data_IF_615346582477
#
_entry.id   IF_615346582477
#
_cell.length_a   1.000
_cell.length_b   1.000
_cell.length_c   1.000
_cell.angle_alpha   90.00
_cell.angle_beta   90.00
_cell.angle_gamma   90.00
#
_symmetry.space_group_name_H-M   'P 1'
#
loop_
_entity.id
_entity.type
_entity.pdbx_description
1 polymer ?
#
# COMPACT_ATOMS: atom_id res chain seq x y z
N UNK A 1 -33.04 -12.73 -4.06
CA UNK A 1 -32.29 -13.70 -4.99
C UNK A 1 -31.85 -13.30 -6.62
N UNK A 2 -30.77 -12.64 -6.26
CA UNK A 2 -30.02 -12.09 -7.46
C UNK A 2 -28.51 -12.21 -7.35
N UNK A 3 -28.07 -12.34 -8.50
CA UNK A 3 -27.02 -13.37 -8.07
C UNK A 3 -25.35 -12.51 -7.80
N UNK A 4 -24.51 -13.14 -7.08
CA UNK A 4 -23.66 -12.70 -7.21
C UNK A 4 -22.72 -12.23 -7.97
N UNK A 5 -22.37 -11.44 -8.13
CA UNK A 5 -20.68 -10.46 -9.12
C UNK A 5 -20.01 -10.95 -7.84
N UNK A 6 -19.49 -11.84 -7.87
CA UNK A 6 -18.18 -12.72 -7.28
C UNK A 6 -17.28 -13.03 -8.60
N UNK A 7 -16.88 -12.44 -9.21
CA UNK A 7 -16.09 -13.12 -10.37
C UNK A 7 -14.49 -13.04 -9.24
N UNK A 8 -14.35 -14.06 -8.48
CA UNK A 8 -12.87 -14.47 -8.41
C UNK A 8 -12.15 -13.99 -9.60
N UNK A 9 -11.25 -13.48 -9.56
CA UNK A 9 -10.12 -13.34 -10.52
C UNK A 9 -9.41 -14.85 -9.99
N UNK A 10 -9.97 -16.05 -11.30
CA UNK A 10 -9.32 -16.91 -11.36
C UNK A 10 -7.76 -16.38 -11.89
N UNK A 11 -6.69 -16.38 -10.75
CA UNK A 11 -5.64 -15.98 -11.86
C UNK A 11 -4.82 -16.99 -12.18
N UNK A 12 -4.94 -17.27 -13.49
CA UNK A 12 -4.25 -18.27 -14.42
C UNK A 12 -3.20 -18.54 -14.72
N UNK A 13 -2.61 -17.61 -13.73
CA UNK A 13 -0.86 -17.69 -13.88
C UNK A 13 -0.09 -18.65 -13.10
N UNK A 14 0.56 -19.42 -13.87
CA UNK A 14 1.00 -20.35 -13.52
C UNK A 14 2.31 -20.20 -12.30
N UNK A 15 2.55 -20.68 -11.04
CA UNK A 15 4.34 -20.43 -10.76
C UNK A 15 4.95 -21.11 -11.46
N UNK A 16 6.14 -19.67 -10.92
CA UNK A 16 7.70 -20.43 -11.46
C UNK A 16 7.67 -21.59 -10.79
N UNK A 17 8.04 -22.99 -11.20
CA UNK A 17 8.99 -23.77 -10.55
C UNK A 17 10.07 -24.23 -11.15
N UNK A 18 11.44 -23.59 -10.06
CA UNK A 18 12.93 -24.45 -10.44
C UNK A 18 13.16 -25.79 -11.30
N UNK A 19 13.83 -25.98 -11.44
CA UNK A 19 13.88 -27.34 -12.26
C UNK A 19 15.31 -27.96 -11.64
N UNK A 20 15.60 -29.26 -11.37
CA UNK A 20 16.48 -29.82 -10.40
C UNK A 20 18.03 -30.12 -11.66
N UNK A 21 17.80 -29.85 -12.71
CA UNK A 21 18.94 -29.92 -13.43
C UNK A 21 19.87 -28.24 -13.74
N UNK A 22 19.21 -27.33 -13.43
CA UNK A 22 19.86 -26.17 -13.73
C UNK A 22 20.35 -25.36 -12.57
N UNK A 23 21.52 -24.99 -12.69
CA UNK A 23 22.39 -23.70 -11.97
C UNK A 23 21.37 -22.50 -11.86
N UNK A 24 22.12 -21.86 -10.29
CA UNK A 24 21.13 -20.79 -9.95
C UNK A 24 21.02 -19.35 -11.11
N UNK A 25 22.26 -19.41 -11.99
CA UNK A 25 22.35 -18.24 -13.23
C UNK A 25 20.94 -18.49 -13.94
N UNK A 26 20.96 -19.85 -14.26
CA UNK A 26 20.22 -20.39 -15.49
C UNK A 26 18.85 -20.24 -14.47
N UNK A 27 18.36 -20.27 -13.47
CA UNK A 27 17.36 -20.62 -12.53
C UNK A 27 16.88 -18.76 -12.46
N UNK A 28 18.10 -17.84 -12.44
CA UNK A 28 17.60 -16.61 -12.41
C UNK A 28 16.66 -16.01 -14.09
N UNK A 29 17.75 -16.43 -14.75
CA UNK A 29 17.19 -16.08 -16.54
C UNK A 29 15.91 -16.62 -16.55
N UNK A 30 15.97 -17.73 -16.34
CA UNK A 30 14.48 -18.69 -16.31
C UNK A 30 13.22 -18.12 -15.50
N UNK A 31 13.70 -17.07 -14.47
CA UNK A 31 12.68 -16.73 -13.79
C UNK A 31 12.45 -15.16 -14.02
N UNK A 32 13.22 -14.49 -14.41
CA UNK A 32 13.29 -13.28 -15.07
C UNK A 32 12.35 -13.05 -16.34
N UNK A 33 12.54 -14.40 -17.16
CA UNK A 33 11.81 -14.40 -18.37
C UNK A 33 10.23 -14.46 -18.07
N UNK A 34 10.34 -15.89 -17.14
CA UNK A 34 8.48 -15.84 -16.46
C UNK A 34 8.51 -14.81 -16.16
N UNK A 35 8.77 -13.88 -15.52
CA UNK A 35 8.00 -12.45 -14.91
C UNK A 35 7.48 -11.51 -15.96
N UNK A 36 8.49 -11.52 -16.83
CA UNK A 36 8.31 -10.65 -18.52
C UNK A 36 6.74 -10.99 -18.95
N UNK A 37 6.83 -12.35 -19.37
CA UNK A 37 5.73 -13.44 -19.48
C UNK A 37 4.57 -13.05 -18.99
N UNK A 38 4.62 -12.73 -17.28
CA UNK A 38 3.61 -12.55 -16.18
C UNK A 38 3.66 -11.04 -16.43
N UNK A 39 4.30 -10.11 -16.26
CA UNK A 39 3.45 -8.50 -16.16
C UNK A 39 2.89 -8.50 -17.27
N UNK A 40 2.41 -8.59 -18.60
CA UNK A 40 1.30 -8.12 -19.24
C UNK A 40 0.26 -8.83 -19.19
N UNK A 41 0.30 -9.98 -18.23
CA UNK A 41 -0.82 -10.93 -17.93
C UNK A 41 -1.82 -10.02 -16.89
N UNK A 42 -1.10 -8.88 -16.22
CA UNK A 42 -1.64 -8.32 -15.18
C UNK A 42 -2.60 -8.16 -14.30
N UNK A 43 -3.02 -7.14 -13.57
CA UNK A 43 -4.01 -7.80 -12.41
C UNK A 43 -5.35 -6.46 -13.02
N UNK A 44 -6.76 -7.12 -13.20
CA UNK A 44 -7.78 -6.75 -14.39
C UNK A 44 -8.14 -5.69 -13.51
N UNK A 45 -8.11 -4.48 -14.20
CA UNK A 45 -8.38 -3.04 -13.99
C UNK A 45 -7.34 -2.30 -13.00
N UNK A 46 -6.45 -3.18 -12.77
CA UNK A 46 -5.14 -2.36 -11.76
C UNK A 46 -3.54 -2.12 -12.38
N UNK A 47 -3.56 -2.83 -13.55
CA UNK A 47 -2.48 -2.10 -14.28
C UNK A 47 -2.80 -1.67 -15.76
N UNK A 48 -2.03 -0.75 -16.19
CA UNK A 48 -2.18 -0.30 -17.36
C UNK A 48 -1.92 -1.10 -18.39
N UNK A 49 -2.40 -1.61 -19.82
CA UNK A 49 -1.90 -2.10 -21.01
C UNK A 49 -1.08 -1.28 -21.32
N UNK A 50 -0.34 -0.01 -21.03
CA UNK A 50 0.56 0.59 -21.75
C UNK A 50 2.34 -0.14 -20.81
N UNK A 51 2.23 -0.58 -19.95
CA UNK A 51 3.49 -1.03 -19.11
C UNK A 51 4.55 -1.89 -20.16
N UNK A 52 5.61 -1.14 -20.07
CA UNK A 52 6.33 -1.71 -20.61
C UNK A 52 7.34 -2.57 -19.73
N UNK A 53 8.45 -3.61 -19.59
CA UNK A 53 9.14 -4.52 -19.22
C UNK A 53 10.33 -3.00 -18.90
N UNK A 54 10.62 -2.66 -19.74
CA UNK A 54 11.90 -1.64 -19.93
C UNK A 54 11.67 -0.67 -18.93
N UNK A 55 10.27 0.01 -18.86
CA UNK A 55 10.81 1.40 -18.35
C UNK A 55 11.40 1.45 -16.80
N UNK A 56 11.78 2.53 -16.35
CA UNK A 56 12.25 3.32 -14.92
C UNK A 56 11.19 3.09 -14.35
N UNK A 57 10.22 2.95 -14.03
CA UNK A 57 9.33 2.88 -13.15
C UNK A 57 8.01 2.73 -13.87
N UNK A 58 6.97 1.62 -12.97
CA UNK A 58 5.53 1.13 -12.98
C UNK A 58 4.18 1.65 -12.41
N UNK A 59 4.96 2.64 -11.58
CA UNK A 59 4.22 3.67 -10.88
C UNK A 59 2.90 4.36 -11.70
N UNK A 60 3.43 5.02 -12.76
CA UNK A 60 1.99 5.64 -13.51
C UNK A 60 1.74 4.54 -14.30
N UNK A 61 2.11 3.46 -14.02
CA UNK A 61 1.20 2.16 -14.74
C UNK A 61 0.22 1.29 -13.93
N UNK A 62 0.13 1.56 -12.72
CA UNK A 62 -0.92 1.28 -11.61
C UNK A 62 -0.07 -0.05 -10.17
N UNK A 63 1.20 0.16 -10.70
CA UNK A 63 2.28 -0.39 -10.02
C UNK A 63 2.71 0.56 -9.02
N UNK A 64 2.21 0.78 -7.87
CA UNK A 64 2.72 2.11 -7.02
C UNK A 64 3.59 1.47 -6.35
N UNK A 65 4.54 2.46 -6.22
CA UNK A 65 5.69 2.83 -4.85
C UNK A 65 7.01 1.79 -6.24
N UNK A 66 6.84 1.46 -7.34
CA UNK A 66 7.24 0.83 -8.23
C UNK A 66 8.59 1.45 -9.10
N UNK A 67 9.38 2.81 -8.37
CA UNK A 67 10.20 3.17 -9.48
C UNK A 67 11.71 2.57 -8.90
N UNK A 68 12.38 2.29 -10.13
CA UNK A 68 13.53 1.08 -10.68
C UNK A 68 14.83 2.24 -9.97
N UNK A 69 15.05 3.04 -8.68
CA UNK A 69 15.79 4.03 -8.56
C UNK A 69 16.45 3.14 -7.76
N UNK A 70 18.12 3.77 -7.70
CA UNK A 70 18.96 2.96 -6.25
C UNK A 70 18.83 4.27 -4.91
N UNK A 71 19.62 3.08 -4.04
CA UNK A 71 19.38 3.87 -2.23
C UNK A 71 19.86 5.12 -2.67
N UNK A 72 19.13 6.13 -2.14
CA UNK A 72 18.91 7.40 -1.90
C UNK A 72 19.04 8.33 -2.89
N UNK A 73 18.55 8.17 -4.25
CA UNK A 73 17.93 8.23 -5.50
C UNK A 73 16.75 9.89 -4.96
N UNK A 74 16.59 11.20 -5.46
CA UNK A 74 16.22 12.25 -5.15
C UNK A 74 14.97 12.79 -5.99
N UNK A 75 14.24 13.54 -5.84
CA UNK A 75 13.58 13.89 -7.19
C UNK A 75 14.37 14.96 -7.76
N UNK A 76 15.32 15.42 -7.03
CA UNK A 76 16.54 16.39 -7.92
C UNK A 76 17.52 15.35 -8.53
N UNK A 77 18.36 14.37 -7.73
CA UNK A 77 19.15 13.95 -8.50
C UNK A 77 19.14 12.54 -7.92
N UNK A 78 17.99 12.14 -9.34
CA UNK A 78 17.85 10.70 -9.95
C UNK A 78 19.12 9.84 -9.96
N UNK A 79 19.20 9.09 -9.29
CA UNK A 79 20.06 7.52 -9.55
C UNK A 79 19.48 6.58 -9.65
N UNK A 80 19.79 5.71 -11.20
CA UNK A 80 18.80 4.66 -11.45
C UNK A 80 19.35 3.06 -10.48
N UNK A 81 18.71 2.33 -10.70
CA UNK A 81 18.93 0.97 -10.17
C UNK A 81 20.02 0.47 -11.41
N UNK A 82 21.06 -0.42 -11.36
CA UNK A 82 22.13 -0.89 -12.72
C UNK A 82 21.42 -2.50 -12.92
N UNK A 83 21.81 -2.65 -13.89
CA UNK A 83 21.57 -3.91 -14.46
C UNK A 83 22.76 -4.41 -14.30
N UNK A 84 22.78 -5.83 -13.72
CA UNK A 84 21.98 -6.48 -14.07
C UNK A 84 20.59 -6.58 -12.95
N UNK A 85 21.02 -6.30 -11.44
CA UNK A 85 19.74 -5.93 -10.74
C UNK A 85 18.81 -5.85 -10.78
N UNK A 86 18.52 -4.34 -11.59
CA UNK A 86 17.25 -4.30 -11.87
C UNK A 86 16.32 -5.35 -12.80
N UNK A 87 16.53 -6.35 -13.45
CA UNK A 87 16.00 -6.58 -13.98
C UNK A 87 15.68 -8.19 -13.17
N UNK A 88 16.22 -8.43 -12.05
CA UNK A 88 15.92 -9.32 -10.86
C UNK A 88 15.09 -8.37 -9.88
N UNK A 89 15.13 -7.34 -9.51
CA UNK A 89 14.09 -6.63 -8.84
C UNK A 89 12.65 -6.48 -9.46
N UNK A 90 12.64 -6.05 -11.28
CA UNK A 90 11.57 -6.12 -11.54
C UNK A 90 11.13 -7.58 -10.95
N UNK A 91 11.70 -8.37 -11.44
CA UNK A 91 10.94 -10.22 -11.38
C UNK A 91 10.32 -10.12 -10.00
N UNK A 92 10.96 -10.02 -8.79
CA UNK A 92 10.54 -9.89 -7.61
C UNK A 92 9.23 -9.23 -7.40
N UNK A 93 9.51 -8.26 -7.92
CA UNK A 93 7.84 -7.35 -7.81
C UNK A 93 6.72 -8.10 -8.58
N UNK A 94 6.89 -8.41 -9.88
CA UNK A 94 5.99 -9.04 -11.05
C UNK A 94 5.72 -10.67 -9.79
N UNK A 95 6.37 -11.29 -9.47
CA UNK A 95 6.34 -12.56 -8.16
C UNK A 95 5.17 -11.59 -7.75
N UNK A 96 5.60 -10.71 -6.37
CA UNK A 96 4.70 -10.02 -5.44
C UNK A 96 3.57 -9.70 -5.88
N UNK A 97 3.21 -8.84 -6.48
CA UNK A 97 2.02 -7.98 -6.98
C UNK A 97 1.43 -8.63 -8.11
N UNK A 98 1.83 -9.31 -9.00
CA UNK A 98 0.55 -10.02 -10.45
C UNK A 98 0.63 -11.55 -9.72
N UNK A 99 1.81 -12.03 -9.42
CA UNK A 99 1.33 -13.47 -8.78
C UNK A 99 0.82 -13.55 -7.93
N UNK A 100 1.29 -12.98 -6.88
CA UNK A 100 0.51 -13.47 -5.41
C UNK A 100 -0.67 -12.01 -5.10
N UNK A 101 -0.57 -11.20 -6.00
CA UNK A 101 -1.46 -10.08 -5.69
C UNK A 101 -1.44 -8.75 -4.63
N UNK A 102 -0.31 -9.13 -3.80
CA UNK A 102 0.19 -8.63 -2.63
C UNK A 102 -0.01 -6.42 -2.89
N UNK A 103 -0.70 -5.91 -2.10
CA UNK A 103 -0.83 -4.33 -2.32
C UNK A 103 0.69 -4.06 -2.15
N UNK A 104 1.06 -4.00 -0.57
CA UNK A 104 2.36 -3.60 -0.47
C UNK A 104 3.60 -3.52 -1.08
N UNK A 105 4.39 -2.77 -2.07
CA UNK A 105 5.36 -2.99 -2.89
C UNK A 105 6.58 -1.87 -2.28
N UNK A 106 6.09 -0.91 -1.73
CA UNK A 106 7.30 -0.12 -1.26
C UNK A 106 8.55 -0.90 -0.44
N UNK A 107 7.94 -1.37 0.15
CA UNK A 107 9.05 -1.68 1.70
C UNK A 107 9.66 -2.67 1.17
N UNK A 108 9.19 -3.72 -0.29
CA UNK A 108 10.20 -4.38 -0.88
C UNK A 108 11.36 -4.06 -1.79
N UNK A 109 10.63 -3.00 -2.84
CA UNK A 109 11.43 -2.07 -2.99
C UNK A 109 12.33 -1.46 -2.51
N UNK A 110 12.58 -0.63 -1.28
CA UNK A 110 13.63 -0.55 0.08
C UNK A 110 13.96 -1.29 0.03
N UNK A 111 14.20 -2.69 0.01
CA UNK A 111 14.77 -3.42 0.68
C UNK A 111 15.75 -4.06 -0.63
N UNK A 112 15.49 -4.19 -1.99
CA UNK A 112 16.08 -4.54 -2.97
C UNK A 112 16.95 -3.34 -2.81
N UNK A 113 16.68 -1.80 -2.94
CA UNK A 113 17.82 -1.07 -2.85
C UNK A 113 19.17 -0.94 -1.97
N UNK A 114 18.20 -1.40 -0.76
CA UNK A 114 19.50 -1.67 0.46
C UNK A 114 20.76 -3.02 0.16
N UNK A 115 19.98 -3.66 -0.48
CA UNK A 115 20.47 -4.99 -1.04
C UNK A 115 21.46 -5.06 -2.33
N UNK A 116 20.88 -4.25 -3.70
CA UNK A 116 21.81 -3.51 -4.16
C UNK A 116 23.13 -3.24 -4.25
N UNK A 117 22.98 -1.86 -3.39
CA UNK A 117 24.41 -1.39 -2.50
C UNK A 117 25.06 -2.63 -1.61
N UNK A 118 24.96 -3.12 -0.87
CA UNK A 118 25.53 -4.49 -0.32
C UNK A 118 25.57 -5.17 -1.18
N UNK A 119 25.65 -5.77 -2.41
CA UNK A 119 26.08 -6.85 -2.94
C UNK A 119 27.14 -6.22 -3.98
N UNK A 120 26.80 -5.26 -4.54
CA UNK A 120 28.07 -4.24 -5.14
C UNK A 120 29.73 -4.05 -3.89
N UNK A 121 29.31 -3.45 -2.52
CA UNK A 121 30.19 -3.01 -2.15
C UNK A 121 30.84 -4.77 -1.59
N UNK A 122 30.39 -5.66 -1.23
CA UNK A 122 30.55 -7.11 -0.77
C UNK A 122 31.16 -7.63 -1.88
N UNK A 123 31.07 -8.02 -2.97
CA UNK A 123 30.98 -8.70 -4.27
C UNK A 123 32.08 -8.09 -5.36
N UNK A 124 31.66 -7.05 -5.35
CA UNK A 124 32.02 -6.03 -6.44
C UNK A 124 31.70 -6.72 -7.54
N UNK A 125 30.28 -6.98 -7.65
CA UNK A 125 29.74 -7.31 -8.82
C UNK A 125 28.16 -7.12 -8.31
N UNK A 126 26.98 -6.99 -9.00
CA UNK A 126 25.38 -7.22 -9.11
C UNK A 126 24.90 -8.77 -9.63
N UNK A 127 25.71 -9.66 -9.50
CA UNK A 127 25.56 -10.74 -9.68
C UNK A 127 24.35 -11.53 -8.35
N UNK A 128 23.24 -11.59 -8.00
CA UNK A 128 22.43 -11.53 -7.44
C UNK A 128 22.48 -13.16 -6.51
N UNK A 129 22.87 -14.03 -7.82
CA UNK A 129 22.98 -15.36 -7.20
C UNK A 129 24.38 -15.56 -6.09
N UNK A 130 25.00 -14.07 -5.84
CA UNK A 130 26.16 -14.07 -5.02
C UNK A 130 25.27 -13.83 -3.75
N UNK A 131 24.49 -13.44 -3.83
CA UNK A 131 23.93 -13.13 -2.29
C UNK A 131 23.88 -14.22 -0.94
N UNK A 132 24.22 -13.56 0.12
CA UNK A 132 24.93 -14.47 1.67
C UNK A 132 24.60 -13.52 2.29
N UNK A 133 24.38 -14.64 3.98
CA UNK A 133 24.39 -13.81 4.95
C UNK A 133 24.96 -12.60 5.34
N UNK A 134 26.12 -12.00 4.49
CA UNK A 134 26.83 -11.39 4.98
C UNK A 134 26.43 -10.31 4.22
N UNK A 135 25.75 -10.14 2.61
CA UNK A 135 25.59 -9.32 1.95
C UNK A 135 24.04 -8.80 2.71
N UNK A 136 23.44 -9.99 3.57
CA UNK A 136 21.80 -9.46 3.47
C UNK A 136 22.21 -8.33 5.22
N UNK A 137 23.09 -8.71 6.30
CA UNK A 137 23.49 -8.41 6.99
C UNK A 137 24.03 -7.11 6.89
N UNK A 138 24.86 -6.69 5.59
CA UNK A 138 25.63 -5.34 5.06
C UNK A 138 24.63 -4.70 4.71
N UNK A 139 23.24 -5.02 4.10
CA UNK A 139 21.96 -4.61 3.37
C UNK A 139 21.31 -4.20 4.72
N UNK A 140 20.84 -4.87 5.73
CA UNK A 140 20.74 -4.21 7.26
C UNK A 140 21.14 -2.90 7.42
N UNK A 141 22.58 -2.93 7.29
CA UNK A 141 23.44 -1.85 8.26
C UNK A 141 23.59 -0.46 7.14
N UNK A 142 23.22 -0.74 5.62
CA UNK A 142 22.58 0.48 4.67
C UNK A 142 21.19 1.35 5.10
N UNK A 143 20.24 -0.02 5.25
CA UNK A 143 18.78 0.49 5.45
C UNK A 143 19.25 1.00 7.27
N UNK A 144 19.94 0.66 7.95
CA UNK A 144 19.94 1.27 9.48
C UNK A 144 20.35 2.82 9.29
N UNK A 145 21.53 3.03 8.60
CA UNK A 145 21.80 3.82 8.36
C UNK A 145 21.13 5.45 7.23
N UNK A 146 20.26 4.96 6.55
CA UNK A 146 19.09 5.62 5.64
C UNK A 146 18.04 5.96 6.12
N UNK A 147 18.06 5.54 6.79
CA UNK A 147 16.22 4.83 7.60
C UNK A 147 16.39 5.20 9.37
N UNK A 148 16.81 6.62 9.86
CA UNK A 148 16.99 6.54 11.17
C UNK A 148 16.13 6.75 12.63
N UNK A 149 14.72 7.15 11.49
CA UNK A 149 13.71 7.38 12.34
C UNK A 149 12.68 6.24 12.54
N UNK A 150 12.13 5.65 13.30
CA UNK A 150 11.23 4.83 13.76
C UNK A 150 11.62 3.25 13.01
N UNK A 151 10.81 2.63 12.78
CA UNK A 151 10.52 1.51 12.66
C UNK A 151 10.46 0.76 11.10
N UNK A 152 10.98 1.96 10.02
CA UNK A 152 10.97 2.07 9.33
C UNK A 152 12.51 1.08 8.37
N UNK A 153 13.66 0.75 8.92
CA UNK A 153 14.60 0.11 8.64
C UNK A 153 13.97 -1.66 9.20
N UNK A 154 13.75 -2.10 10.52
CA UNK A 154 13.05 -2.97 10.70
C UNK A 154 11.71 -3.46 9.77
N UNK A 155 10.74 -2.83 9.25
CA UNK A 155 10.41 -3.17 8.10
C UNK A 155 10.89 -3.99 6.80
N UNK A 156 11.39 -3.37 6.44
CA UNK A 156 12.56 -2.90 5.12
C UNK A 156 13.19 -4.32 5.30
N UNK A 157 14.10 -4.90 6.40
CA UNK A 157 14.80 -5.65 6.90
C UNK A 157 14.10 -7.05 6.79
N UNK A 158 12.70 -6.82 7.23
CA UNK A 158 11.84 -8.05 7.05
C UNK A 158 11.15 -8.26 5.76
N UNK A 159 10.93 -7.14 5.00
CA UNK A 159 10.86 -7.39 3.16
C UNK A 159 11.99 -8.54 2.80
N UNK A 160 13.55 -7.31 3.03
CA UNK A 160 14.63 -8.50 2.66
C UNK A 160 14.49 -10.12 3.14
N UNK A 161 13.98 -10.26 4.30
CA UNK A 161 13.97 -11.67 4.99
C UNK A 161 12.69 -12.67 3.88
N UNK A 162 12.23 -12.05 3.76
CA UNK A 162 10.57 -12.58 3.05
C UNK A 162 11.19 -13.12 1.48
N UNK A 163 12.65 -11.55 1.07
CA UNK A 163 12.52 -12.01 -0.27
C UNK A 163 13.71 -12.70 -0.60
N UNK A 164 14.29 -13.13 0.64
CA UNK A 164 15.66 -14.17 0.52
C UNK A 164 15.21 -15.24 0.27
N UNK A 165 13.93 -14.98 1.68
CA UNK A 165 13.05 -16.72 1.59
C UNK A 165 12.52 -17.09 0.12
N UNK A 166 11.75 -16.18 -0.47
CA UNK A 166 11.51 -16.41 -1.85
C UNK A 166 13.22 -17.38 -2.89
N UNK A 167 14.01 -16.30 -3.01
CA UNK A 167 15.14 -16.75 -3.61
C UNK A 167 15.77 -18.02 -3.38
N UNK A 168 15.91 -18.35 -2.41
CA UNK A 168 15.76 -19.82 -2.01
C UNK A 168 14.78 -20.56 -2.32
N UNK A 169 13.47 -20.55 -2.11
CA UNK A 169 12.68 -21.58 -2.74
C UNK A 169 12.48 -21.57 -4.18
N UNK A 170 12.94 -20.24 -4.78
CA UNK A 170 13.07 -20.66 -6.40
C UNK A 170 14.40 -20.88 -6.58
N UNK A 171 15.38 -20.83 -6.31
CA UNK A 171 16.80 -21.68 -6.40
C UNK A 171 17.47 -20.54 -7.10
N UNK A 172 17.18 -19.41 -6.67
CA UNK A 172 17.80 -18.25 -7.23
C UNK A 172 19.18 -18.01 -6.96
N UNK A 173 19.82 -18.56 -5.91
CA UNK A 173 20.83 -18.47 -4.87
C UNK A 173 21.84 -19.58 -5.42
N UNK A 174 23.00 -19.59 -5.40
CA UNK A 174 24.48 -20.69 -5.93
C UNK A 174 24.65 -20.94 -4.29
N UNK A 175 24.24 -21.01 -2.94
CA UNK A 175 24.55 -21.36 -1.83
C UNK A 175 23.50 -20.81 -0.95
N UNK A 176 23.11 -22.05 -0.43
CA UNK A 176 22.06 -21.86 0.35
C UNK A 176 22.23 -21.41 1.96
N UNK A 177 21.83 -20.65 2.47
CA UNK A 177 22.47 -20.05 3.58
C UNK A 177 20.73 -19.97 4.74
N UNK A 178 20.88 -19.97 5.81
CA UNK A 178 19.49 -19.29 6.86
C UNK A 178 19.89 -18.05 7.11
N UNK A 179 19.12 -16.90 7.13
CA UNK A 179 19.22 -15.48 7.65
C UNK A 179 17.77 -15.26 8.06
N UNK A 180 18.01 -14.44 8.82
CA UNK A 180 16.74 -13.84 9.57
C UNK A 180 17.59 -12.04 10.18
N UNK A 181 16.41 -11.13 10.10
CA UNK A 181 16.92 -10.01 10.01
C UNK A 181 17.59 -9.76 11.40
N UNK A 182 18.57 -9.25 11.54
CA UNK A 182 18.97 -8.72 13.01
C UNK A 182 18.63 -7.56 13.49
N UNK A 183 17.52 -6.86 12.86
CA UNK A 183 17.27 -5.59 13.00
C UNK A 183 16.28 -5.95 14.20
N UNK A 184 15.67 -4.87 15.18
CA UNK A 184 14.67 -5.39 15.70
C UNK A 184 13.87 -4.37 16.08
N UNK A 185 12.58 -4.27 16.12
CA UNK A 185 11.62 -3.24 16.46
C UNK A 185 11.31 -2.82 17.92
N UNK A 186 11.31 -1.37 17.22
CA UNK A 186 11.55 -0.54 18.34
C UNK A 186 10.54 -0.58 19.68
N UNK A 187 10.52 -0.67 20.58
CA UNK A 187 9.57 -1.41 21.75
C UNK A 187 8.06 0.05 21.56
N UNK A 188 6.98 -0.12 21.50
CA UNK A 188 6.02 0.41 21.96
C UNK A 188 6.47 0.83 23.60
N UNK A 189 5.99 2.10 23.23
CA UNK A 189 6.24 2.89 24.60
C UNK A 189 5.05 2.02 25.90
N UNK A 190 4.74 2.27 27.31
CA UNK A 190 4.13 1.39 28.24
C UNK A 190 2.58 2.00 27.30
N UNK A 191 1.47 1.20 27.64
CA UNK A 191 -0.11 1.43 27.22
C UNK A 191 0.05 3.16 28.10
N UNK A 192 0.36 3.45 29.24
CA UNK A 192 0.35 5.13 29.63
C UNK A 192 1.23 6.16 28.40
N UNK A 193 2.09 5.42 27.91
CA UNK A 193 2.39 6.23 27.09
C UNK A 193 1.88 6.57 25.32
N UNK A 194 1.51 5.43 25.21
CA UNK A 194 0.80 5.29 23.80
C UNK A 194 -0.98 6.03 23.96
N UNK A 195 -1.61 6.25 25.31
CA UNK A 195 -2.58 7.04 25.48
C UNK A 195 -2.18 8.32 25.46
N UNK A 196 -1.46 9.00 26.20
CA UNK A 196 -0.92 9.92 26.26
C UNK A 196 -0.18 10.85 25.18
N UNK A 197 0.29 9.66 24.02
CA UNK A 197 0.75 9.92 22.63
C UNK A 197 -0.70 10.36 21.73
N UNK A 198 -1.46 9.85 21.99
CA UNK A 198 -2.78 9.23 20.98
C UNK A 198 -3.67 11.35 21.34
N UNK A 199 -3.68 10.80 22.64
CA UNK A 199 -4.32 12.39 23.45
C UNK A 199 -3.77 13.89 22.64
N UNK A 200 -2.39 13.42 22.51
CA UNK A 200 -1.29 14.36 22.44
C UNK A 200 -1.59 14.57 20.44
N UNK A 201 -1.98 13.43 19.82
CA UNK A 201 -2.59 13.54 18.53
C UNK A 201 -4.07 14.31 18.20
N UNK A 202 -4.76 14.27 19.07
CA UNK A 202 -6.33 14.81 19.17
C UNK A 202 -6.36 15.92 18.59
N UNK A 203 -7.03 16.32 17.72
CA UNK A 203 -8.00 17.80 17.20
C UNK A 203 -7.51 18.91 18.45
N UNK A 204 -7.53 19.84 18.42
CA UNK A 204 -7.78 21.11 19.72
C UNK A 204 -9.25 20.55 19.44
N UNK A 205 -10.08 20.48 20.63
CA UNK A 205 -11.39 20.66 20.70
C UNK A 205 -11.98 22.16 20.03
N UNK A 206 -11.16 23.57 20.59
CA UNK A 206 -11.61 24.30 19.74
C UNK A 206 -11.10 24.61 18.26
N UNK A 207 -10.65 23.58 17.90
CA UNK A 207 -10.34 23.39 15.61
C UNK A 207 -12.21 22.42 15.48
N UNK A 208 -12.48 21.96 15.85
CA UNK A 208 -13.52 21.45 15.91
C UNK A 208 -14.55 22.13 15.85
N UNK A 209 -14.59 22.98 16.97
CA UNK A 209 -15.82 23.94 17.09
C UNK A 209 -15.80 24.61 15.89
N UNK A 210 -14.62 25.70 15.58
CA UNK A 210 -14.27 26.57 14.41
C UNK A 210 -14.71 25.69 12.90
N UNK A 211 -14.64 24.18 12.94
CA UNK A 211 -14.87 23.35 11.82
C UNK A 211 -16.49 23.85 11.67
N UNK A 212 -17.02 23.43 13.18
CA UNK A 212 -18.70 23.42 13.12
C UNK A 212 -19.16 24.63 12.14
N UNK A 213 -18.41 25.80 12.96
CA UNK A 213 -18.93 27.82 13.07
C UNK A 213 -18.73 27.39 11.04
N UNK A 214 -18.20 26.56 10.52
CA UNK A 214 -17.28 27.19 9.29
C UNK A 214 -18.64 26.68 8.51
N UNK A 215 -18.31 25.47 8.71
CA UNK A 215 -19.75 24.88 7.99
C UNK A 215 -21.05 25.23 8.19
N UNK A 216 -21.56 26.17 9.41
CA UNK A 216 -23.03 26.48 9.35
C UNK A 216 -22.99 27.61 8.37
N UNK A 217 -21.66 28.20 8.61
CA UNK A 217 -21.52 29.49 7.34
C UNK A 217 -22.05 29.41 5.72
N UNK A 218 -23.37 30.34 5.69
CA UNK A 218 -23.53 30.75 3.78
C UNK A 218 -22.19 29.96 3.19
N UNK A 219 -22.20 28.61 2.73
CA UNK A 219 -20.98 28.37 1.95
C UNK A 219 -21.16 28.91 0.21
N UNK A 220 -20.37 29.35 -0.63
CA UNK A 220 -20.54 29.70 -1.55
C UNK A 220 -19.51 29.10 -2.59
N UNK A 221 -18.38 28.54 -2.21
CA UNK A 221 -17.13 27.72 -2.73
C UNK A 221 -17.03 27.03 -2.74
N UNK A 222 -17.00 25.86 -4.02
CA UNK A 222 -17.65 24.42 -4.37
C UNK A 222 -16.53 23.61 -3.70
N UNK A 223 -15.35 24.39 -3.08
CA UNK A 223 -13.96 23.68 -2.62
C UNK A 223 -14.01 23.65 -1.08
N UNK A 224 -14.90 24.73 -0.53
CA UNK A 224 -15.24 25.07 0.59
C UNK A 224 -16.34 24.14 1.06
N UNK A 225 -17.24 23.36 0.30
CA UNK A 225 -18.49 22.89 0.83
C UNK A 225 -17.87 21.42 0.53
N UNK A 226 -17.37 21.02 -0.30
CA UNK A 226 -16.50 19.52 -0.35
C UNK A 226 -15.45 19.45 0.94
N UNK A 227 -14.69 20.04 1.66
CA UNK A 227 -13.52 19.75 2.56
C UNK A 227 -14.80 19.99 3.41
N UNK A 228 -15.66 20.84 4.21
CA UNK A 228 -16.28 21.22 5.44
C UNK A 228 -17.27 19.90 5.11
N UNK A 229 -17.66 19.77 4.17
CA UNK A 229 -18.64 18.37 3.85
C UNK A 229 -17.80 17.19 4.40
N UNK A 230 -16.93 17.27 3.80
CA UNK A 230 -16.10 15.84 3.86
C UNK A 230 -15.68 15.54 5.55
N UNK A 231 -15.33 16.80 6.11
CA UNK A 231 -14.89 16.43 7.76
C UNK A 231 -15.79 16.17 8.15
N UNK A 232 -17.71 17.13 8.03
CA UNK A 232 -18.75 17.05 8.78
C UNK A 232 -19.21 15.31 8.44
N UNK A 233 -18.91 14.78 7.50
CA UNK A 233 -19.28 13.31 7.19
C UNK A 233 -18.43 12.42 8.08
N UNK A 234 -16.96 12.80 8.58
CA UNK A 234 -15.95 11.84 8.74
C UNK A 234 -16.37 11.99 10.30
N UNK A 235 -16.70 12.93 10.87
CA UNK A 235 -17.53 13.31 12.06
C UNK A 235 -18.72 12.93 12.45
N UNK A 236 -19.78 12.63 11.66
CA UNK A 236 -21.30 11.93 11.89
C UNK A 236 -20.68 10.49 12.04
N UNK A 237 -19.73 9.73 10.31
CA UNK A 237 -19.11 8.40 10.85
C UNK A 237 -17.66 8.09 10.61
N UNK A 238 -17.54 7.81 11.66
CA UNK A 238 -15.42 7.95 11.56
C UNK A 238 -15.17 6.94 10.60
N UNK A 239 -14.53 7.14 10.01
CA UNK A 239 -13.53 6.50 8.43
C UNK A 239 -12.63 7.17 8.46
N UNK A 240 -12.03 6.14 6.70
CA UNK A 240 -10.67 6.68 6.14
C UNK A 240 -11.24 7.67 5.24
N UNK A 241 -10.74 8.99 4.94
CA UNK A 241 -10.70 10.16 4.55
C UNK A 241 -10.35 9.42 2.79
N UNK A 242 -9.06 8.76 2.45
CA UNK A 242 -9.61 8.10 1.27
C UNK A 242 -10.39 7.14 0.77
N UNK A 243 -11.76 6.91 2.00
CA UNK A 243 -13.00 5.66 1.36
C UNK A 243 -13.96 7.24 1.32
N UNK A 244 -14.10 8.48 1.37
CA UNK A 244 -14.99 9.35 1.07
C UNK A 244 -15.54 9.40 -0.54
N UNK A 245 -14.09 8.77 -1.30
CA UNK A 245 -14.45 8.65 -2.87
C UNK A 245 -14.83 7.69 -3.66
N UNK A 246 -15.57 6.77 -2.38
CA UNK A 246 -15.86 5.12 -3.02
C UNK A 246 -17.61 5.48 -2.36
N UNK A 247 -18.09 6.23 -1.82
CA UNK A 247 -19.60 6.55 -1.14
C UNK A 247 -20.08 6.68 -2.34
N UNK A 248 -21.28 5.52 -2.15
CA UNK A 248 -22.37 5.29 -3.31
C UNK A 248 -23.17 6.31 -3.38
N UNK A 249 -23.69 6.69 -4.38
CA UNK A 249 -25.20 7.78 -4.69
C UNK A 249 -26.45 7.41 -3.43
N UNK A 250 -26.46 6.44 -3.21
CA UNK A 250 -27.85 5.77 -2.12
C UNK A 250 -27.01 5.52 -0.78
N UNK A 251 -25.88 6.28 -0.45
CA UNK A 251 -25.70 5.76 0.92
C UNK A 251 -26.20 6.18 2.23
N UNK A 252 -27.68 6.76 2.29
CA UNK A 252 -28.19 7.02 3.27
C UNK A 252 -29.20 6.11 3.42
N UNK A 253 -29.23 5.40 4.43
CA UNK A 253 -30.57 4.41 4.96
C UNK A 253 -30.57 4.35 6.41
N UNK A 254 -31.96 4.28 6.43
CA UNK A 254 -32.33 4.16 7.86
C UNK A 254 -32.64 2.82 8.39
N UNK A 255 -32.20 2.61 9.83
CA UNK A 255 -32.63 1.06 10.92
C UNK A 255 -33.66 1.86 12.28
N UNK A 256 -34.52 0.54 12.66
CA UNK A 256 -34.86 0.98 13.73
C UNK A 256 -33.31 0.30 15.16
N UNK A 257 -33.84 0.81 15.76
CA UNK A 257 -33.01 0.94 17.33
C UNK A 257 -33.79 -0.18 18.02
N UNK A 258 -32.99 -0.68 19.42
CA UNK A 258 -33.53 -1.90 20.02
C UNK A 258 -34.82 -1.39 20.89
N UNK A 259 -34.76 0.16 20.82
CA UNK A 259 -36.27 0.88 21.20
C UNK A 259 -37.12 0.71 20.33
N UNK A 260 -37.08 0.21 19.07
CA UNK A 260 -38.20 1.02 17.83
C UNK A 260 -37.62 2.47 17.38
N UNK A 261 -37.05 3.46 17.88
CA UNK A 261 -36.31 4.48 17.16
C UNK A 261 -35.65 4.47 15.74
N UNK A 262 -36.29 5.51 14.81
CA UNK A 262 -35.06 5.23 13.86
C UNK A 262 -34.55 6.02 13.53
N UNK A 263 -33.30 5.53 13.30
CA UNK A 263 -31.69 5.49 13.41
C UNK A 263 -30.96 5.76 11.91
N UNK A 264 -30.34 7.02 11.92
CA UNK A 264 -29.52 7.42 10.60
C UNK A 264 -28.43 5.94 10.10
N UNK A 265 -28.54 5.49 9.45
CA UNK A 265 -27.07 5.10 8.95
C UNK A 265 -26.34 5.02 7.64
N UNK A 266 -24.95 5.22 7.85
CA UNK A 266 -24.40 5.58 6.46
C UNK A 266 -23.83 4.68 5.42
N UNK A 267 -24.17 3.83 4.44
CA UNK A 267 -23.53 3.02 3.17
C UNK A 267 -22.51 3.29 3.51
N UNK A 268 -21.16 2.73 3.45
CA UNK A 268 -19.93 2.91 3.55
C UNK A 268 -19.00 1.60 2.91
N UNK A 269 -17.86 2.06 1.99
CA UNK A 269 -16.95 1.37 1.46
C UNK A 269 -15.84 1.09 2.35
N UNK A 270 -15.56 -0.31 3.03
CA UNK A 270 -14.02 -0.23 3.81
C UNK A 270 -13.08 -1.27 2.70
N UNK A 271 -12.62 -0.22 2.66
CA UNK A 271 -11.43 -0.48 1.98
C UNK A 271 -10.73 -1.76 2.12
N UNK A 272 -10.25 -1.82 3.80
CA UNK A 272 -8.92 -2.85 4.32
C UNK A 272 -9.82 -4.40 4.08
N UNK A 273 -11.61 -4.49 4.44
CA UNK A 273 -11.86 -5.17 4.71
C UNK A 273 -12.79 -5.80 3.06
N UNK A 274 -12.38 -4.71 2.16
CA UNK A 274 -13.21 -4.61 0.82
C UNK A 274 -14.64 -5.36 0.80
N UNK A 275 -15.68 -4.37 1.73
CA UNK A 275 -16.77 -5.02 1.41
C UNK A 275 -17.37 -3.65 2.22
N UNK A 276 -19.07 -3.94 1.74
CA UNK A 276 -20.13 -2.96 1.98
C UNK A 276 -20.50 -2.37 3.37
N UNK A 277 -20.22 -1.73 4.10
CA UNK A 277 -20.76 -1.80 5.61
C UNK A 277 -21.68 -1.01 5.83
N UNK A 278 -22.95 -0.92 6.88
CA UNK A 278 -23.94 0.29 7.31
C UNK A 278 -23.18 0.66 8.49
N UNK A 279 -22.98 1.83 8.85
CA UNK A 279 -22.42 2.54 9.74
C UNK A 279 -23.21 3.34 10.34
N UNK A 280 -23.71 3.03 11.69
CA UNK A 280 -24.54 4.55 12.13
C UNK A 280 -23.78 5.78 12.25
N UNK A 281 -24.92 6.89 12.24
CA UNK A 281 -24.20 7.95 12.50
C UNK A 281 -24.25 8.50 14.09
N UNK A 282 -22.65 8.80 14.47
CA UNK A 282 -22.37 8.45 15.61
C UNK A 282 -23.39 8.78 17.28
N UNK A 283 -24.83 10.21 17.02
CA UNK A 283 -25.22 10.46 17.70
C UNK A 283 -26.60 11.22 16.71
N UNK A 284 -27.66 11.01 17.57
CA UNK A 284 -29.09 11.36 16.85
C UNK A 284 -28.82 12.94 16.27
N UNK A 285 -27.98 13.81 16.97
CA UNK A 285 -28.01 15.25 16.72
C UNK A 285 -27.00 15.27 15.75
N UNK A 286 -26.48 14.66 15.28
CA UNK A 286 -24.99 14.52 13.98
C UNK A 286 -26.12 14.31 12.61
N UNK A 287 -27.09 13.88 13.01
CA UNK A 287 -28.17 13.38 11.34
C UNK A 287 -28.65 14.48 10.57
N UNK A 288 -28.90 15.67 11.25
CA UNK A 288 -29.04 17.03 10.33
C UNK A 288 -28.08 17.59 9.94
N UNK A 289 -26.85 17.38 9.93
CA UNK A 289 -25.97 17.66 9.62
C UNK A 289 -25.37 16.73 8.44
N UNK A 290 -25.45 15.72 8.54
CA UNK A 290 -25.55 14.63 7.24
C UNK A 290 -26.14 15.07 6.54
N UNK A 291 -27.81 15.39 6.42
CA UNK A 291 -28.68 15.83 5.69
C UNK A 291 -28.61 17.05 4.81
N UNK A 292 -27.39 18.03 5.60
CA UNK A 292 -26.93 19.22 4.79
C UNK A 292 -25.69 18.98 3.79
N UNK A 293 -24.91 17.60 4.65
CA UNK A 293 -24.13 17.72 3.60
C UNK A 293 -24.50 17.22 2.11
N UNK A 294 -25.85 16.68 2.61
CA UNK A 294 -26.27 15.82 1.10
C UNK A 294 -26.52 16.79 0.35
N UNK A 295 -27.48 18.26 1.02
CA UNK A 295 -28.22 19.28 0.36
C UNK A 295 -27.21 19.61 -0.09
N UNK A 296 -25.77 20.23 0.49
CA UNK A 296 -24.85 20.93 -0.10
C UNK A 296 -24.34 20.28 -0.98
N UNK A 297 -23.69 18.92 -1.34
CA UNK A 297 -22.94 18.36 -1.98
C UNK A 297 -23.76 17.80 -3.37
N UNK A 298 -25.08 17.67 -3.58
CA UNK A 298 -26.19 17.10 -4.58
C UNK A 298 -25.71 18.44 -5.74
N UNK A 299 -25.99 19.57 -5.83
CA UNK A 299 -25.68 20.22 -7.17
C UNK A 299 -24.00 20.40 -7.45
N UNK A 300 -23.35 20.00 -6.68
CA UNK A 300 -21.64 19.40 -6.95
C UNK A 300 -21.70 18.63 -7.30
N UNK A 301 -22.09 17.08 -6.92
CA UNK A 301 -21.68 15.98 -7.80
C UNK A 301 -22.99 15.76 -9.12
N UNK A 302 -23.81 16.36 -9.18
CA UNK A 302 -24.95 15.95 -10.44
C UNK A 302 -24.28 16.18 -11.69
N UNK A 303 -23.24 16.67 -11.88
CA UNK A 303 -22.59 16.50 -13.69
C UNK A 303 -21.46 15.21 -13.99
N UNK A 304 -21.46 14.72 -12.45
CA UNK A 304 -20.35 13.77 -12.32
C UNK A 304 -21.03 12.43 -11.87
N UNK A 305 -22.81 12.73 -11.52
CA UNK A 305 -23.72 11.75 -11.53
C UNK A 305 -24.40 11.03 -12.74
#
# INVERSE_FOLDING_TARGET
MTEAFDSEPSNNIVDFKPKSQLDAEAHLVAFIEWAKNTLPKGIPNRVNASIRWEDGSWHSHGLISCSFTALGSTSSARKTMQAPFTEFTKAILVYRRVYLQKKGMSDWMNALRGLEVALLELTGTLDVTRVSAAVCNNACEHMKRHWTKGNTAYLYSKSLEAIIALMLAKKLLKSDFRWTSPLKQRQRGTLKQQREDREKKLPNPEAIRVLGEVFTNELTSRLDIVVTSACALLLSAPSRVGELADLPLDFLLFKEDAQGNRRMFLRWYAEKMNQMTAKPVVIPEMEPVVERVITLLKPITDEAR
#
